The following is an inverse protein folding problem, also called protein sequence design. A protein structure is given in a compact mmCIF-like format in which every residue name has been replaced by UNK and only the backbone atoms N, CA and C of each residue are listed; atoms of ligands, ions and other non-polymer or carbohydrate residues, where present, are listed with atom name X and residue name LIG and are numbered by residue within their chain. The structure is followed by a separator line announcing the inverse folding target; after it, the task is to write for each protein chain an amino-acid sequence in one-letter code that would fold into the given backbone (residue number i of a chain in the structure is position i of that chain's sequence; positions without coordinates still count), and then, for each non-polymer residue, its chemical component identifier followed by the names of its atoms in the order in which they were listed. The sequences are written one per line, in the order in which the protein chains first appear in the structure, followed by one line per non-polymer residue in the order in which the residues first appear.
data_IF_762862326094
#
_entry.id   IF_762862326094
#
_cell.length_a   1.000
_cell.length_b   1.000
_cell.length_c   1.000
_cell.angle_alpha   90.00
_cell.angle_beta   90.00
_cell.angle_gamma   90.00
#
_symmetry.space_group_name_H-M   'P 1'
#
loop_
_entity.id
_entity.type
_entity.pdbx_description
1 polymer ?
#
# COMPACT_ATOMS: atom_id res chain seq x y z
N UNK A 1 2.58 11.27 41.50
CA UNK A 1 3.28 10.15 41.01
C UNK A 1 2.36 8.97 40.18
N UNK A 2 1.35 8.68 40.63
CA UNK A 2 0.13 8.05 39.47
C UNK A 2 -0.35 8.43 38.19
N UNK A 3 -0.67 9.78 38.37
CA UNK A 3 -1.07 10.57 37.22
C UNK A 3 -0.31 10.77 36.07
N UNK A 4 1.43 10.86 36.26
CA UNK A 4 2.56 10.87 35.41
C UNK A 4 2.44 9.77 34.82
N UNK A 5 2.41 8.33 35.30
CA UNK A 5 3.04 7.37 35.39
C UNK A 5 1.14 6.96 33.96
N UNK A 6 0.20 7.19 34.46
CA UNK A 6 -1.52 6.99 33.51
C UNK A 6 -0.94 7.57 32.35
N UNK A 7 -0.27 9.24 31.94
CA UNK A 7 -0.21 9.95 31.36
C UNK A 7 1.09 9.13 30.62
N UNK A 8 1.84 9.02 30.66
CA UNK A 8 2.87 7.99 29.96
C UNK A 8 2.51 7.06 29.03
N UNK A 9 1.55 5.83 30.00
CA UNK A 9 1.18 5.18 29.72
C UNK A 9 0.13 5.20 28.64
N UNK A 10 -0.85 5.61 28.50
CA UNK A 10 -1.79 6.66 27.48
C UNK A 10 -1.30 7.06 26.49
N UNK A 11 0.15 7.73 26.52
CA UNK A 11 0.81 8.71 25.60
C UNK A 11 1.35 7.15 24.69
N UNK A 12 2.23 5.89 25.41
CA UNK A 12 2.69 4.83 24.24
C UNK A 12 1.22 4.09 23.96
N UNK A 13 0.10 4.05 24.55
CA UNK A 13 -1.15 3.08 23.97
C UNK A 13 -1.48 3.80 22.93
N UNK A 14 -1.49 4.98 22.81
CA UNK A 14 -2.07 5.88 21.20
C UNK A 14 -1.13 5.52 20.43
N UNK A 15 0.68 5.87 20.99
CA UNK A 15 1.12 5.65 19.47
C UNK A 15 1.15 4.09 19.29
N UNK A 16 0.97 3.08 19.74
CA UNK A 16 0.90 1.76 19.61
C UNK A 16 -0.33 1.27 18.95
N UNK A 17 -1.82 2.03 19.16
CA UNK A 17 -2.81 2.22 18.33
C UNK A 17 -2.88 2.70 16.96
N UNK A 18 -2.15 3.77 16.89
CA UNK A 18 -1.91 4.42 15.47
C UNK A 18 -0.44 3.92 14.35
N UNK A 19 0.14 3.34 15.24
CA UNK A 19 0.86 1.94 14.69
C UNK A 19 0.20 1.22 13.49
N UNK A 20 -0.94 0.26 14.68
CA UNK A 20 -1.72 -0.71 13.91
C UNK A 20 -2.47 -0.30 13.09
N UNK A 21 -3.33 0.87 13.23
CA UNK A 21 -4.08 1.65 12.06
C UNK A 21 -3.12 1.81 10.62
N UNK A 22 -1.88 2.10 10.53
CA UNK A 22 -1.37 2.76 9.81
C UNK A 22 -0.70 1.12 9.33
N UNK A 23 -0.37 0.10 9.67
CA UNK A 23 -0.40 -1.27 9.20
C UNK A 23 -1.81 -1.88 8.62
N UNK A 24 -2.73 -1.78 9.37
CA UNK A 24 -4.49 -2.15 8.68
C UNK A 24 -4.25 -0.96 7.08
N UNK A 25 -4.35 0.07 7.03
CA UNK A 25 -4.33 0.68 5.95
C UNK A 25 -3.37 0.53 5.03
N UNK A 26 -2.26 -0.28 4.81
CA UNK A 26 -1.31 -0.46 4.11
C UNK A 26 -1.73 -1.63 3.83
N UNK A 27 -1.82 -2.59 4.60
CA UNK A 27 -2.05 -3.99 4.47
C UNK A 27 -3.54 -4.03 3.58
N UNK A 28 -4.54 -3.52 3.78
CA UNK A 28 -5.69 -2.99 2.58
C UNK A 28 -5.89 -2.52 1.74
N UNK A 29 -4.83 -1.22 1.57
CA UNK A 29 -3.90 -1.00 -0.02
C UNK A 29 -3.31 -2.20 -0.96
N UNK A 30 -2.48 -3.28 0.11
CA UNK A 30 -2.06 -4.43 -0.72
C UNK A 30 -3.20 -5.09 -1.06
N UNK A 31 -4.27 -5.55 -0.13
CA UNK A 31 -5.23 -6.63 -0.90
C UNK A 31 -6.27 -6.22 -1.49
N UNK A 32 -6.33 -4.84 -1.65
CA UNK A 32 -7.27 -4.03 -3.12
C UNK A 32 -6.44 -3.91 -4.25
N UNK A 33 -4.80 -4.24 -4.14
CA UNK A 33 -4.30 -3.96 -5.48
C UNK A 33 -3.76 -5.36 -5.78
N UNK A 34 -4.22 -6.70 -4.88
CA UNK A 34 -4.03 -7.77 -5.62
C UNK A 34 -5.10 -8.44 -6.64
N UNK A 35 -4.50 -8.84 -7.47
CA UNK A 35 -5.39 -9.65 -8.12
C UNK A 35 -5.43 -11.27 -8.12
N UNK A 36 -6.48 -12.42 -7.78
CA UNK A 36 -7.86 -11.63 -7.57
C UNK A 36 -7.71 -10.97 -5.72
N UNK A 37 -8.64 -9.70 -6.18
CA UNK A 37 -8.99 -8.31 -5.24
C UNK A 37 -9.00 -9.26 -3.92
N UNK A 38 -8.33 -9.10 -2.47
CA UNK A 38 -9.15 -9.93 -1.47
C UNK A 38 -10.01 -8.42 -0.65
N UNK A 39 -10.86 -7.81 -1.21
CA UNK A 39 -11.60 -6.85 -0.41
C UNK A 39 -12.25 -7.21 0.14
N UNK A 40 -13.16 -6.63 1.25
CA UNK A 40 -13.80 -7.10 1.79
C UNK A 40 -14.73 -6.05 1.20
N UNK A 41 -16.29 -6.36 1.72
CA UNK A 41 -17.50 -5.83 0.78
C UNK A 41 -17.44 -4.35 1.34
N UNK A 42 -17.61 -3.44 0.10
CA UNK A 42 -17.57 -1.74 0.75
C UNK A 42 -16.58 -1.28 0.75
N UNK A 43 -15.37 -1.72 0.56
CA UNK A 43 -13.69 -1.49 1.00
C UNK A 43 -13.34 -0.98 -0.86
N UNK A 44 -13.16 0.16 -0.80
CA UNK A 44 -12.84 1.27 -1.68
C UNK A 44 -11.30 1.45 -1.78
N UNK A 45 -10.13 1.65 -3.00
CA UNK A 45 -9.08 2.14 -2.79
C UNK A 45 -9.09 4.01 -2.75
N UNK A 46 -10.17 4.52 -2.80
CA UNK A 46 -10.24 5.83 -2.89
C UNK A 46 -10.00 6.08 -1.24
N UNK A 47 -11.10 5.23 -0.29
CA UNK A 47 -11.16 5.57 1.42
C UNK A 47 -9.84 5.33 1.83
N UNK A 48 -8.53 5.07 1.23
CA UNK A 48 -7.93 4.96 2.07
C UNK A 48 -6.97 6.11 1.95
N UNK A 49 -6.65 6.93 0.96
CA UNK A 49 -5.93 7.87 0.87
C UNK A 49 -6.83 9.75 1.55
N UNK A 50 -6.31 10.43 1.92
CA UNK A 50 -6.37 11.75 2.53
C UNK A 50 -7.00 12.38 0.78
N UNK A 51 -7.51 13.74 1.07
CA UNK A 51 -7.86 14.39 0.12
C UNK A 51 -6.91 15.15 -0.58
N UNK A 52 -5.66 15.20 0.13
CA UNK A 52 -4.86 15.96 -0.53
C UNK A 52 -3.62 14.85 -0.85
N UNK A 53 -3.89 13.88 -1.20
CA UNK A 53 -2.98 12.73 -0.94
C UNK A 53 -2.08 13.10 -2.57
N UNK A 54 -0.63 12.13 -2.56
CA UNK A 54 -0.16 12.32 -3.28
C UNK A 54 0.60 10.68 -3.46
N UNK A 55 0.67 10.42 -4.68
CA UNK A 55 1.11 8.84 -5.05
C UNK A 55 2.51 8.98 -6.22
N UNK A 56 3.23 8.74 -6.06
CA UNK A 56 4.78 8.82 -6.45
C UNK A 56 5.41 7.58 -6.90
N UNK A 57 5.60 7.50 -8.50
CA UNK A 57 7.07 6.77 -8.75
C UNK A 57 8.38 7.67 -8.87
N UNK A 58 9.08 6.93 -7.58
CA UNK A 58 10.47 7.57 -7.72
C UNK A 58 11.32 6.58 -8.27
N UNK A 59 12.71 7.00 -8.22
CA UNK A 59 13.88 6.23 -8.84
C UNK A 59 13.62 6.41 -10.61
N UNK A 60 14.42 5.84 -11.07
CA UNK A 60 14.91 5.89 -12.43
C UNK A 60 13.71 5.03 -13.82
N UNK A 61 13.33 4.13 -12.98
CA UNK A 61 12.50 3.35 -13.92
C UNK A 61 10.87 3.61 -13.59
N UNK A 62 10.35 3.94 -12.23
CA UNK A 62 9.37 4.36 -11.71
C UNK A 62 9.18 6.26 -11.61
N UNK A 63 9.91 6.78 -11.91
CA UNK A 63 9.69 8.16 -12.07
C UNK A 63 8.66 8.36 -13.17
N UNK A 64 9.77 8.23 -14.59
CA UNK A 64 8.81 8.35 -15.71
C UNK A 64 7.77 7.62 -16.20
N UNK A 65 7.66 6.10 -15.33
CA UNK A 65 6.49 5.27 -15.68
C UNK A 65 5.20 5.84 -14.81
N UNK A 66 5.06 6.30 -13.71
CA UNK A 66 4.14 7.10 -12.61
C UNK A 66 3.96 8.25 -12.85
N UNK A 67 5.10 8.75 -12.55
CA UNK A 67 5.31 10.07 -12.09
C UNK A 67 4.76 10.37 -10.81
N UNK A 68 4.25 11.82 -10.97
CA UNK A 68 3.37 12.31 -9.78
C UNK A 68 2.09 11.82 -9.67
N UNK A 69 1.01 11.56 -8.95
CA UNK A 69 -0.45 12.22 -9.32
C UNK A 69 -1.02 12.50 -7.76
N UNK A 70 -1.98 13.61 -7.78
CA UNK A 70 -2.56 14.27 -6.87
C UNK A 70 -3.96 14.31 -6.17
N UNK A 71 -4.46 13.80 -5.38
CA UNK A 71 -5.96 13.60 -5.25
C UNK A 71 -6.48 12.32 -5.07
N UNK A 72 -7.14 11.35 -4.58
CA UNK A 72 -7.75 10.27 -4.31
C UNK A 72 -8.13 9.50 -6.06
N UNK A 73 -9.12 10.27 -6.21
CA UNK A 73 -8.91 10.17 -8.22
C UNK A 73 -8.45 10.55 -9.13
N UNK A 74 -7.66 10.96 -9.37
CA UNK A 74 -6.32 11.05 -9.60
C UNK A 74 -5.57 9.39 -9.94
N UNK A 75 -5.22 9.03 -8.28
CA UNK A 75 -4.53 8.17 -8.07
C UNK A 75 -5.41 7.00 -8.47
N UNK A 76 -6.89 6.98 -7.98
CA UNK A 76 -7.44 5.57 -8.27
C UNK A 76 -7.46 5.38 -9.67
N UNK A 77 -7.81 6.41 -10.57
CA UNK A 77 -7.62 6.01 -11.86
C UNK A 77 -6.74 5.55 -12.95
N UNK A 78 -5.20 6.00 -12.01
CA UNK A 78 -4.08 5.50 -12.73
C UNK A 78 -4.09 4.11 -11.94
N UNK A 79 -4.24 3.39 -10.70
CA UNK A 79 -4.44 2.37 -10.39
C UNK A 79 -5.11 1.29 -10.78
N UNK A 80 -6.38 1.81 -11.63
CA UNK A 80 -7.59 0.58 -12.19
C UNK A 80 -6.86 0.70 -13.56
N UNK A 81 -5.83 0.75 -14.24
CA UNK A 81 -5.11 0.47 -15.43
C UNK A 81 -4.84 -0.81 -15.19
N UNK A 82 -4.76 -1.59 -14.59
CA UNK A 82 -3.59 -2.22 -13.38
C UNK A 82 -4.84 -3.73 -13.25
N UNK A 83 -5.92 -3.12 -12.43
CA UNK A 83 -6.52 -3.89 -11.63
C UNK A 83 -8.29 -3.79 -12.95
N UNK A 84 -8.73 -5.44 -12.00
CA UNK A 84 -10.21 -5.68 -12.87
C UNK A 84 -10.93 -4.36 -13.38
N UNK A 85 -11.88 -4.67 -14.21
CA UNK A 85 -11.72 -5.24 -15.18
C UNK A 85 -10.85 -5.10 -16.47
N UNK A 86 -9.89 -4.23 -16.59
CA UNK A 86 -8.72 -4.56 -17.20
C UNK A 86 -7.91 -5.20 -17.27
N UNK A 87 -8.02 -6.23 -18.43
CA UNK A 87 -7.11 -7.62 -18.16
C UNK A 87 -5.46 -7.17 -18.30
N UNK A 88 -4.95 -6.77 -17.56
CA UNK A 88 -3.38 -6.95 -16.88
C UNK A 88 -2.74 -7.95 -16.70
N UNK A 89 -3.07 -8.04 -15.00
CA UNK A 89 -2.56 -9.49 -14.71
C UNK A 89 -3.86 -10.82 -14.46
N UNK A 90 -3.46 -11.78 -14.48
CA UNK A 90 -3.90 -12.89 -14.34
C UNK A 90 -3.97 -13.27 -13.09
N UNK A 91 -2.87 -12.67 -12.47
CA UNK A 91 -2.35 -12.97 -10.51
C UNK A 91 -1.60 -11.65 -10.16
N UNK A 92 -1.77 -11.22 -9.41
CA UNK A 92 -1.01 -10.35 -8.67
C UNK A 92 -0.98 -10.40 -7.17
N UNK A 93 0.17 -10.44 -6.60
CA UNK A 93 0.50 -10.27 -4.82
C UNK A 93 1.33 -9.89 -4.60
N UNK A 94 0.76 -8.73 -3.11
CA UNK A 94 2.13 -7.89 -2.36
C UNK A 94 2.45 -8.42 -1.59
N UNK A 95 3.30 -8.93 -1.09
CA UNK A 95 4.16 -9.30 0.10
C UNK A 95 5.06 -8.12 0.94
N UNK A 96 4.36 -7.53 1.94
CA UNK A 96 5.38 -6.78 2.44
C UNK A 96 6.21 -7.25 3.64
N UNK A 97 7.38 -6.41 3.85
CA UNK A 97 8.25 -6.87 4.41
C UNK A 97 9.66 -5.53 5.25
N UNK A 98 10.23 -5.90 5.93
CA UNK A 98 11.24 -5.16 6.39
C UNK A 98 10.30 -3.66 7.02
N UNK A 99 9.50 -3.99 7.73
CA UNK A 99 8.47 -2.89 8.12
C UNK A 99 9.51 -2.14 9.31
N UNK A 100 9.36 -1.05 9.07
CA UNK A 100 10.05 0.28 10.15
C UNK A 100 8.73 1.32 10.09
N UNK A 101 7.96 1.59 11.20
CA UNK A 101 6.92 2.72 11.17
C UNK A 101 7.11 3.72 12.91
N UNK A 102 7.19 4.74 12.14
CA UNK A 102 7.60 6.10 13.20
C UNK A 102 5.83 6.91 13.23
N UNK A 103 5.73 7.11 14.54
CA UNK A 103 4.25 8.19 14.95
C UNK A 103 4.80 9.10 15.56
N UNK A 104 4.69 10.26 15.66
CA UNK A 104 4.61 11.40 16.11
C UNK A 104 3.40 12.34 15.81
N UNK A 105 2.46 12.57 17.03
CA UNK A 105 1.62 13.21 17.12
C UNK A 105 0.36 12.45 16.08
N UNK A 106 -0.13 13.77 15.16
CA UNK A 106 -0.94 13.66 14.20
C UNK A 106 0.01 12.82 12.81
N UNK A 107 1.53 12.52 12.72
CA UNK A 107 1.81 12.08 11.42
C UNK A 107 2.46 10.86 11.46
N UNK A 108 2.38 9.81 11.11
CA UNK A 108 3.54 8.46 10.82
C UNK A 108 4.01 8.65 9.66
N UNK A 109 5.46 7.83 9.81
CA UNK A 109 5.75 7.56 8.39
C UNK A 109 5.80 5.90 8.22
N UNK A 110 6.17 5.38 7.25
CA UNK A 110 6.08 4.04 7.18
C UNK A 110 7.17 3.53 6.25
N UNK A 111 8.06 2.66 6.35
CA UNK A 111 8.90 1.73 5.35
C UNK A 111 8.69 0.62 4.95
N UNK A 112 8.74 -0.34 3.91
CA UNK A 112 8.59 -1.30 3.78
C UNK A 112 9.62 -1.95 2.53
N UNK A 113 9.96 -2.73 2.55
CA UNK A 113 10.58 -3.56 1.05
C UNK A 113 9.44 -4.32 0.68
N UNK A 114 8.69 -4.15 -0.60
CA UNK A 114 7.27 -5.02 -1.04
C UNK A 114 8.07 -6.06 -2.09
N UNK A 115 7.80 -7.42 -2.18
CA UNK A 115 8.09 -8.42 -3.15
C UNK A 115 6.70 -8.51 -3.51
N UNK A 116 6.32 -8.15 -5.28
CA UNK A 116 5.83 -8.60 -5.97
C UNK A 116 5.76 -9.76 -7.02
N UNK A 117 4.69 -10.53 -6.87
CA UNK A 117 4.68 -11.65 -7.71
C UNK A 117 3.64 -11.46 -8.53
N UNK A 118 3.63 -11.07 -10.00
CA UNK A 118 2.98 -10.72 -10.85
C UNK A 118 2.70 -11.63 -12.00
N UNK A 119 1.52 -12.52 -12.46
CA UNK A 119 1.53 -13.33 -13.59
C UNK A 119 0.25 -12.57 -14.48
N UNK A 120 1.10 -11.84 -15.90
CA UNK A 120 0.46 -11.48 -16.91
C UNK A 120 -0.77 -12.23 -17.34
N UNK A 121 -1.98 -11.53 -18.33
CA UNK A 121 -2.49 -12.61 -19.19
C UNK A 121 -1.70 -12.85 -20.51
N UNK A 122 -0.59 -12.38 -20.69
CA UNK A 122 -0.28 -12.70 -21.74
C UNK A 122 0.98 -13.47 -21.68
N UNK A 123 0.69 -14.67 -20.50
CA UNK A 123 1.81 -15.39 -19.98
C UNK A 123 2.92 -14.90 -19.61
N UNK A 124 3.48 -13.96 -18.95
CA UNK A 124 4.46 -13.19 -18.77
C UNK A 124 4.80 -13.45 -17.39
N UNK A 125 5.49 -13.77 -16.12
CA UNK A 125 5.55 -13.55 -14.45
C UNK A 125 6.93 -12.96 -14.57
N UNK A 126 7.07 -12.09 -13.11
CA UNK A 126 7.93 -11.31 -13.00
C UNK A 126 7.30 -10.96 -11.52
N UNK A 127 8.35 -11.44 -10.98
CA UNK A 127 8.91 -11.07 -9.03
C UNK A 127 9.58 -9.53 -9.43
N UNK A 128 9.12 -8.51 -8.44
CA UNK A 128 9.31 -7.39 -8.57
C UNK A 128 9.72 -6.77 -7.16
N UNK A 129 11.03 -6.54 -6.95
CA UNK A 129 10.76 -5.72 -5.34
C UNK A 129 10.76 -4.38 -5.72
N UNK A 130 10.23 -3.77 -4.54
CA UNK A 130 10.31 -2.04 -4.67
C UNK A 130 9.93 -1.70 -2.74
N UNK A 131 10.81 -0.45 -2.65
CA UNK A 131 11.33 0.25 -1.57
C UNK A 131 9.45 1.10 -1.52
N UNK A 132 9.13 0.90 -0.57
CA UNK A 132 7.78 1.58 -0.19
C UNK A 132 8.43 2.95 0.87
N UNK A 133 7.91 4.21 0.92
CA UNK A 133 8.08 5.14 2.10
C UNK A 133 6.61 5.71 1.81
N UNK A 134 5.89 6.03 3.23
CA UNK A 134 4.57 6.49 3.04
C UNK A 134 4.18 6.93 4.47
N UNK A 135 3.60 8.40 3.93
CA UNK A 135 3.54 9.19 4.74
C UNK A 135 1.89 9.08 5.30
N UNK A 136 1.80 9.02 6.99
CA UNK A 136 0.31 9.19 7.01
C UNK A 136 -0.34 10.19 7.55
N UNK A 137 -1.09 10.12 7.94
CA UNK A 137 -2.32 11.55 8.73
C UNK A 137 -4.01 10.62 9.05
N UNK A 138 -3.92 11.21 10.35
CA UNK A 138 -5.55 10.55 10.90
C UNK A 138 -6.41 10.98 9.94
N UNK A 139 -7.82 9.82 10.01
CA UNK A 139 -8.75 10.61 9.20
C UNK A 139 -9.75 11.58 10.25
N UNK A 140 -9.92 12.71 9.47
CA UNK A 140 -10.95 13.67 9.71
C UNK A 140 -12.37 12.75 10.40
N UNK A 141 -12.83 11.95 10.09
CA UNK A 141 -13.88 10.82 10.13
C UNK A 141 -14.16 10.21 11.39
N UNK A 142 -13.02 9.73 11.28
CA UNK A 142 -12.87 8.37 12.23
C UNK A 142 -11.09 8.68 12.82
N UNK A 143 -11.73 8.97 14.10
CA UNK A 143 -9.63 8.60 14.70
C UNK A 143 -8.63 7.12 14.67
N UNK A 144 -9.50 6.35 14.67
CA UNK A 144 -9.42 5.19 14.34
C UNK A 144 -8.30 4.80 13.29
N UNK A 145 -8.67 5.47 12.32
CA UNK A 145 -8.55 5.40 10.81
C UNK A 145 -7.35 6.66 10.69
N UNK A 146 -6.28 5.75 9.70
CA UNK A 146 -5.23 6.67 9.09
C UNK A 146 -5.25 6.58 8.05
N UNK A 147 -4.92 7.29 7.15
CA UNK A 147 -5.16 7.51 5.82
C UNK A 147 -4.10 7.72 5.26
N UNK A 148 -3.13 7.81 4.17
CA UNK A 148 -2.42 7.88 2.73
C UNK A 148 -2.34 9.32 2.85
N UNK A 149 -1.13 10.13 3.21
CA UNK A 149 -1.18 11.09 2.55
C UNK A 149 -0.17 11.14 1.55
N UNK A 150 0.94 10.56 1.47
CA UNK A 150 2.02 10.35 0.51
C UNK A 150 2.56 9.21 0.37
N UNK A 151 2.19 8.48 -0.88
CA UNK A 151 3.12 7.56 -0.89
C UNK A 151 4.20 7.28 -1.90
N UNK A 152 5.35 7.03 -1.89
CA UNK A 152 6.51 7.06 -2.86
C UNK A 152 6.76 5.26 -3.00
N UNK A 153 6.99 5.07 -4.17
CA UNK A 153 7.62 3.74 -4.20
C UNK A 153 8.61 3.35 -5.77
N UNK A 154 9.74 2.67 -5.14
CA UNK A 154 10.85 3.04 -6.51
C UNK A 154 11.05 1.33 -6.18
N UNK A 155 11.25 0.74 -7.93
CA UNK A 155 11.56 -0.41 -8.24
C UNK A 155 12.86 -0.70 -7.51
N UNK A 156 13.62 -1.59 -7.13
CA UNK A 156 15.09 -2.06 -6.49
C UNK A 156 15.43 -2.93 -7.66
N UNK A 157 14.50 -4.02 -7.91
CA UNK A 157 15.08 -5.16 -8.99
C UNK A 157 13.59 -5.83 -9.37
N UNK A 158 13.74 -6.19 -10.83
CA UNK A 158 12.81 -7.14 -11.30
C UNK A 158 13.47 -8.33 -11.49
N UNK A 159 13.10 -9.44 -11.89
CA UNK A 159 13.43 -10.99 -12.71
C UNK A 159 12.03 -11.48 -12.89
N UNK A 160 12.24 -12.35 -14.25
CA UNK A 160 11.34 -13.16 -15.03
C UNK A 160 11.53 -14.30 -13.95
N UNK A 161 9.99 -15.21 -13.82
CA UNK A 161 9.46 -16.15 -12.88
C UNK A 161 8.76 -17.16 -13.58
N UNK A 162 9.25 -18.22 -13.88
CA UNK A 162 7.90 -18.71 -14.78
C UNK A 162 7.01 -19.78 -13.49
N UNK A 163 5.52 -19.46 -13.89
CA UNK A 163 4.56 -20.14 -13.20
C UNK A 163 4.36 -21.88 -13.88
N UNK A 164 4.52 -22.57 -13.16
CA UNK A 164 4.28 -24.13 -13.39
C UNK A 164 2.75 -24.27 -14.06
N UNK A 165 3.40 -24.86 -15.60
CA UNK A 165 2.33 -24.90 -15.85
C UNK A 165 1.03 -26.08 -15.37
N UNK A 166 1.85 -27.04 -14.20
CA UNK A 166 0.97 -27.97 -13.80
C UNK A 166 -0.17 -27.27 -12.93
N UNK A 167 -0.32 -26.45 -12.63
CA UNK A 167 -1.12 -25.99 -11.36
C UNK A 167 -1.97 -24.68 -12.49
N UNK A 168 -2.31 -24.89 -13.08
CA UNK A 168 -3.24 -23.55 -13.98
C UNK A 168 -3.96 -23.07 -13.14
N UNK A 169 -3.74 -22.23 -13.45
CA UNK A 169 -4.73 -20.83 -13.11
C UNK A 169 -6.46 -21.47 -12.93
N UNK A 170 -7.07 -22.17 -12.20
CA UNK A 170 -8.46 -22.61 -12.87
C UNK A 170 -9.47 -21.40 -12.80
N UNK A 171 -9.63 -20.79 -13.89
CA UNK A 171 -10.26 -19.61 -14.30
C UNK A 171 -11.87 -19.70 -13.54
#
# INVERSE_FOLDING_TARGET
MTDKIIESLQTRLRALEAQNAVRKTIARYMALCDVPARALEGESLAALFSDVAVWEGIGPQYADKFGRLQGPSAIVTMLQRYLPPTPHFATNVHFLTSEHIEVQGDTAKGRWIMLQASGYVHAKAELIAARLEVDFTPSPHNEDTWLIRHFRTERLFDTPWQINPAHGVHA
#
